data_IF_269363774234
#
_entry.id   IF_269363774234
#
_cell.length_a   1.000
_cell.length_b   1.000
_cell.length_c   1.000
_cell.angle_alpha   90.00
_cell.angle_beta   90.00
_cell.angle_gamma   90.00
#
_symmetry.space_group_name_H-M   'P 1'
#
loop_
_entity.id
_entity.type
_entity.pdbx_description
1 polymer ?
#
# COMPACT_ATOMS: atom_id res chain seq x y z
N UNK A 1 4.44 14.53 -24.51
CA UNK A 1 3.72 13.24 -24.06
C UNK A 1 2.71 13.09 -22.91
N UNK A 2 1.43 12.50 -24.04
CA UNK A 2 0.33 12.28 -23.30
C UNK A 2 0.17 11.14 -22.09
N UNK A 3 0.38 11.22 -21.11
CA UNK A 3 0.18 10.54 -20.11
C UNK A 3 -1.48 9.82 -20.54
N UNK A 4 -1.39 8.25 -21.45
CA UNK A 4 -2.28 7.68 -21.24
C UNK A 4 -3.30 7.43 -19.87
N UNK A 5 -4.21 8.16 -19.53
CA UNK A 5 -5.24 8.17 -18.58
C UNK A 5 -5.70 6.51 -18.38
N UNK A 6 -5.19 5.84 -17.73
CA UNK A 6 -5.42 4.35 -17.46
C UNK A 6 -7.17 4.44 -17.24
N UNK A 7 -8.10 4.10 -17.10
CA UNK A 7 -9.19 4.03 -16.59
C UNK A 7 -9.35 3.84 -15.37
N UNK A 8 -7.70 2.95 -14.69
CA UNK A 8 -7.41 2.60 -12.92
C UNK A 8 -6.22 2.92 -13.03
N UNK A 9 -6.52 3.68 -11.61
CA UNK A 9 -5.13 4.23 -10.85
C UNK A 9 -5.27 3.76 -9.57
N UNK A 10 -4.17 3.79 -8.56
CA UNK A 10 -4.44 3.62 -7.43
C UNK A 10 -3.38 4.11 -6.39
N UNK A 11 -3.73 4.74 -5.15
CA UNK A 11 -2.73 5.32 -4.18
C UNK A 11 -2.72 4.46 -2.92
N UNK A 12 -1.82 4.34 -2.25
CA UNK A 12 -1.46 3.73 -1.14
C UNK A 12 -1.72 4.66 0.22
N UNK A 13 -2.40 3.99 1.39
CA UNK A 13 -2.20 5.02 2.16
C UNK A 13 -2.14 4.22 3.85
N UNK A 14 -1.35 4.63 4.64
CA UNK A 14 -0.81 3.86 5.49
C UNK A 14 -1.78 4.44 7.16
N UNK A 15 -2.43 3.55 7.56
CA UNK A 15 -3.52 4.11 8.69
C UNK A 15 -3.04 3.27 9.91
N UNK A 16 -3.29 3.67 10.81
CA UNK A 16 -3.49 3.07 12.27
C UNK A 16 -4.49 2.11 12.56
N UNK A 17 -4.45 1.04 13.58
CA UNK A 17 -4.97 -0.32 13.73
C UNK A 17 -6.78 0.66 14.18
N UNK A 18 -6.94 1.89 14.49
CA UNK A 18 -8.18 2.29 14.02
C UNK A 18 -8.95 3.19 13.27
N UNK A 19 -8.46 2.72 11.73
CA UNK A 19 -8.05 3.44 10.81
C UNK A 19 -8.39 4.87 10.29
N UNK A 20 -7.62 5.37 11.52
CA UNK A 20 -7.10 6.68 11.25
C UNK A 20 -5.94 6.88 10.31
N UNK A 21 -6.05 7.95 9.53
CA UNK A 21 -4.74 8.15 8.51
C UNK A 21 -3.31 8.65 9.09
N UNK A 22 -1.98 7.99 9.13
CA UNK A 22 -1.24 8.18 9.63
C UNK A 22 -0.25 8.72 8.92
N UNK A 23 0.55 9.69 9.55
CA UNK A 23 0.88 11.01 8.49
C UNK A 23 2.59 10.32 8.75
N UNK A 24 3.03 9.71 7.45
CA UNK A 24 4.25 9.15 7.01
C UNK A 24 5.19 9.48 7.21
N UNK A 25 5.42 10.49 6.79
CA UNK A 25 6.99 12.12 7.16
C UNK A 25 7.31 12.07 8.51
N UNK A 26 6.71 12.67 9.22
CA UNK A 26 6.82 12.94 10.72
C UNK A 26 6.92 11.46 11.23
N UNK A 27 6.68 10.18 11.08
CA UNK A 27 6.51 8.99 11.38
C UNK A 27 8.02 8.01 11.31
N UNK A 28 8.07 7.88 9.80
CA UNK A 28 9.26 7.30 9.18
C UNK A 28 10.49 8.19 8.29
N UNK A 29 10.18 9.37 8.09
CA UNK A 29 10.61 10.34 7.15
C UNK A 29 10.24 9.78 5.41
N UNK A 30 9.39 8.76 5.44
CA UNK A 30 8.59 8.42 4.31
C UNK A 30 7.91 9.17 3.70
N UNK A 31 7.92 9.52 2.40
CA UNK A 31 6.61 10.13 1.75
C UNK A 31 5.87 9.45 0.99
N UNK A 32 4.39 9.29 1.11
CA UNK A 32 3.82 8.76 0.16
C UNK A 32 4.06 8.05 -1.45
N UNK A 33 4.69 8.72 -1.78
CA UNK A 33 5.03 8.72 -3.44
C UNK A 33 6.25 7.24 -2.94
N UNK A 34 7.32 7.00 -1.87
CA UNK A 34 8.12 6.12 -1.90
C UNK A 34 7.53 4.98 -1.37
N UNK A 35 6.49 5.14 -0.49
CA UNK A 35 5.99 3.64 -0.12
C UNK A 35 4.89 3.58 -1.36
N UNK A 36 4.35 3.88 -1.96
CA UNK A 36 3.91 3.79 -2.90
C UNK A 36 4.89 2.95 -4.29
N UNK A 37 5.91 3.48 -4.08
CA UNK A 37 7.37 2.76 -5.35
C UNK A 37 8.07 1.37 -4.83
N UNK A 38 7.75 1.69 -3.02
CA UNK A 38 8.38 0.35 -2.30
C UNK A 38 6.78 -0.98 -2.79
N UNK A 39 5.99 -0.45 -2.46
CA UNK A 39 4.89 -1.82 -2.35
C UNK A 39 4.85 -1.80 -4.03
N UNK A 40 4.91 -1.31 -5.08
CA UNK A 40 4.99 -1.39 -6.58
C UNK A 40 6.22 -2.36 -6.72
N UNK A 41 7.82 -2.26 -6.25
CA UNK A 41 8.55 -3.00 -6.49
C UNK A 41 8.07 -4.33 -5.42
N UNK A 42 7.52 -4.72 -4.69
CA UNK A 42 7.15 -5.49 -4.21
C UNK A 42 6.24 -6.89 -5.02
N UNK A 43 5.13 -6.14 -5.20
CA UNK A 43 4.54 -6.65 -6.64
C UNK A 43 5.10 -7.03 -8.00
N UNK A 44 5.98 -6.02 -7.85
CA UNK A 44 6.45 -6.55 -9.47
C UNK A 44 7.72 -7.84 -8.91
N UNK A 45 8.48 -8.30 -7.93
CA UNK A 45 8.75 -9.23 -7.73
C UNK A 45 8.33 -10.41 -7.58
N UNK A 46 6.73 -10.50 -6.55
CA UNK A 46 5.80 -11.56 -6.53
C UNK A 46 5.27 -11.94 -8.09
N UNK A 47 4.95 -11.00 -8.76
CA UNK A 47 4.74 -10.84 -10.72
C UNK A 47 5.40 -12.02 -10.91
N UNK A 48 6.93 -11.35 -11.04
CA UNK A 48 8.11 -12.49 -11.60
C UNK A 48 8.07 -14.09 -11.08
N UNK A 49 7.81 -13.74 -9.59
CA UNK A 49 8.06 -15.18 -8.61
C UNK A 49 6.68 -16.22 -9.15
N UNK A 50 5.46 -15.71 -9.51
CA UNK A 50 4.48 -16.07 -10.23
C UNK A 50 4.46 -16.41 -11.93
N UNK A 51 6.20 -16.40 -12.29
CA UNK A 51 6.45 -17.04 -13.75
C UNK A 51 5.33 -15.91 -14.77
N UNK A 52 4.62 -14.73 -14.47
CA UNK A 52 4.24 -13.79 -15.36
C UNK A 52 2.57 -13.91 -15.45
N UNK A 53 2.24 -15.39 -14.47
CA UNK A 53 0.79 -15.86 -15.00
C UNK A 53 -0.25 -14.83 -14.17
N UNK A 54 0.10 -13.72 -13.86
CA UNK A 54 -1.34 -12.73 -13.52
C UNK A 54 -0.18 -10.94 -13.80
N UNK A 55 -0.83 -10.30 -14.37
CA UNK A 55 -0.94 -9.12 -14.47
C UNK A 55 -1.06 -8.54 -13.03
N UNK A 56 -0.14 -7.31 -12.87
CA UNK A 56 0.23 -6.47 -11.38
C UNK A 56 -1.20 -6.09 -10.93
N UNK A 57 -2.18 -5.77 -11.72
CA UNK A 57 -3.19 -5.08 -11.31
C UNK A 57 -4.43 -6.41 -10.69
N UNK A 58 -4.33 -7.83 -11.18
CA UNK A 58 -4.88 -9.09 -11.38
C UNK A 58 -4.58 -9.69 -10.09
N UNK A 59 -3.62 -9.42 -9.68
CA UNK A 59 -2.43 -10.12 -8.10
C UNK A 59 -3.68 -10.37 -7.15
N UNK A 60 -4.11 -11.62 -6.67
CA UNK A 60 -4.44 -12.02 -5.72
C UNK A 60 -4.91 -11.17 -4.41
N UNK A 61 -5.62 -11.25 -3.51
CA UNK A 61 -5.51 -10.14 -2.33
C UNK A 61 -4.00 -10.56 -1.46
N UNK A 62 -4.39 -11.69 -0.87
CA UNK A 62 -3.29 -12.69 -0.36
C UNK A 62 -2.01 -12.14 -1.00
N UNK A 63 -1.35 -12.53 -1.94
CA UNK A 63 -0.40 -11.74 -2.74
C UNK A 63 0.10 -10.58 -2.69
N UNK A 64 -1.05 -9.54 -2.88
CA UNK A 64 -1.13 -7.97 -2.57
C UNK A 64 -0.58 -8.12 -0.91
N UNK A 65 -1.39 -8.48 0.19
CA UNK A 65 -0.94 -9.14 1.45
C UNK A 65 0.45 -9.27 2.56
N UNK A 66 1.36 -10.43 1.18
CA UNK A 66 2.65 -9.98 1.15
C UNK A 66 3.60 -8.99 0.69
N UNK A 67 2.74 -8.48 -0.03
CA UNK A 67 3.94 -7.07 -0.34
C UNK A 67 3.57 -6.07 0.78
N UNK A 68 2.60 -5.88 1.09
CA UNK A 68 2.28 -4.98 2.11
C UNK A 68 2.73 -5.17 3.43
N UNK A 69 2.71 -6.11 3.80
CA UNK A 69 3.42 -6.72 5.02
C UNK A 69 4.83 -6.43 4.72
N UNK A 70 5.41 -6.60 3.46
CA UNK A 70 6.90 -6.40 3.75
C UNK A 70 7.08 -4.85 3.81
N UNK A 71 6.29 -4.21 2.86
CA UNK A 71 6.50 -2.29 3.22
C UNK A 71 6.22 -2.28 4.53
N UNK A 72 5.21 -2.54 5.51
CA UNK A 72 5.06 -2.62 6.43
C UNK A 72 6.39 -2.62 7.46
N UNK A 73 7.08 -3.38 7.55
CA UNK A 73 7.84 -4.24 8.24
C UNK A 73 9.47 -2.81 8.08
N UNK A 74 9.30 -2.80 6.28
CA UNK A 74 10.25 -1.35 6.45
C UNK A 74 9.66 -0.91 6.90
N UNK A 75 8.66 0.20 6.83
CA UNK A 75 8.33 1.33 7.44
C UNK A 75 8.36 1.36 8.89
N UNK A 76 8.24 0.20 9.83
CA UNK A 76 8.58 0.15 10.97
C UNK A 76 10.18 0.13 11.38
N UNK A 77 11.05 -0.47 10.63
CA UNK A 77 12.14 -0.21 10.67
C UNK A 77 12.90 1.10 10.76
N UNK A 78 12.07 1.97 10.03
CA UNK A 78 12.31 3.29 10.15
C UNK A 78 11.54 4.38 10.67
N UNK A 79 10.63 3.53 11.58
CA UNK A 79 9.85 4.68 12.15
C UNK A 79 10.22 4.93 13.49
N UNK A 80 9.77 5.24 14.29
CA UNK A 80 10.00 5.76 15.64
C UNK A 80 9.25 5.00 16.49
N UNK A 81 10.06 3.85 17.21
CA UNK A 81 9.12 3.13 18.02
C UNK A 81 8.30 3.62 18.95
N UNK A 82 8.61 4.63 19.82
CA UNK A 82 7.40 5.17 20.52
C UNK A 82 5.68 5.54 20.20
N UNK A 83 6.10 6.18 18.94
CA UNK A 83 5.23 6.40 18.07
C UNK A 83 4.13 5.56 17.57
N UNK A 84 4.91 4.07 17.36
CA UNK A 84 4.43 3.22 16.92
C UNK A 84 3.74 2.23 17.88
N UNK A 85 4.47 2.36 18.83
CA UNK A 85 3.43 1.40 20.29
C UNK A 85 2.15 2.06 20.53
N UNK A 86 2.18 3.76 20.44
CA UNK A 86 1.26 4.52 20.72
C UNK A 86 -0.13 4.12 19.83
N UNK A 87 0.34 3.63 18.67
CA UNK A 87 -0.87 3.29 17.72
C UNK A 87 -1.10 2.07 17.33
N UNK A 88 -0.53 1.04 18.34
CA UNK A 88 -0.59 -0.39 18.70
C UNK A 88 -0.32 -1.38 17.21
N UNK A 89 -0.19 -0.80 16.25
CA UNK A 89 -0.04 -1.28 14.70
C UNK A 89 -0.27 -0.23 13.46
N UNK A 90 0.25 -0.63 12.18
CA UNK A 90 -0.33 -0.22 11.09
C UNK A 90 -0.88 -0.93 10.02
N UNK A 91 -1.85 -0.33 9.53
CA UNK A 91 -2.00 -1.06 8.25
C UNK A 91 -1.47 -0.33 7.32
N UNK A 92 -1.78 -1.29 5.55
CA UNK A 92 -1.52 -0.44 4.22
C UNK A 92 -3.15 -0.93 3.63
N UNK A 93 -3.55 0.69 3.15
CA UNK A 93 -4.53 0.37 2.14
C UNK A 93 -4.34 0.50 1.02
N UNK A 94 -4.83 -0.03 -0.32
CA UNK A 94 -4.44 0.57 -1.51
C UNK A 94 -5.96 0.99 -1.74
N UNK A 95 -6.11 1.97 -2.08
CA UNK A 95 -6.77 2.77 -2.83
C UNK A 95 -7.33 3.07 -4.15
N UNK A 96 -7.82 1.95 -4.27
CA UNK A 96 -7.95 1.71 -6.40
C UNK A 96 -8.85 2.99 -6.69
N UNK A 97 -8.95 3.83 -7.83
CA UNK A 97 -9.74 4.62 -8.36
C UNK A 97 -9.81 4.25 -9.69
N UNK A 98 -11.09 4.25 -10.25
CA UNK A 98 -11.48 4.08 -11.68
C UNK A 98 -12.61 4.88 -12.27
N UNK A 99 -12.74 5.42 -12.97
CA UNK A 99 -13.88 5.52 -14.01
C UNK A 99 -15.07 4.34 -14.35
N UNK A 100 -16.29 4.66 -13.77
CA UNK A 100 -16.99 3.69 -13.79
C UNK A 100 -18.36 4.93 -14.59
N UNK A 101 -18.25 4.64 -15.61
CA UNK A 101 -20.25 5.51 -15.96
C UNK A 101 -20.02 7.08 -15.90
N UNK A 102 -18.58 7.30 -16.47
CA UNK A 102 -18.20 8.74 -16.16
C UNK A 102 -18.28 9.08 -15.11
N UNK A 103 -18.26 8.64 -14.21
CA UNK A 103 -17.94 8.97 -12.45
C UNK A 103 -16.75 8.83 -11.98
N UNK A 104 -15.77 9.22 -11.15
CA UNK A 104 -14.62 8.47 -10.64
C UNK A 104 -15.41 7.58 -9.55
N UNK A 105 -15.09 6.24 -9.56
CA UNK A 105 -15.41 5.09 -8.28
C UNK A 105 -14.14 4.97 -7.46
N UNK A 106 -14.51 4.53 -6.05
CA UNK A 106 -13.51 4.37 -5.75
C UNK A 106 -13.53 2.80 -4.56
N UNK A 107 -12.48 2.22 -4.81
CA UNK A 107 -12.35 0.72 -4.04
C UNK A 107 -10.65 0.93 -2.97
N UNK A 108 -11.57 0.47 -1.39
CA UNK A 108 -10.74 0.28 -0.87
C UNK A 108 -10.22 -1.25 -0.43
N UNK A 109 -8.66 -1.55 -0.56
CA UNK A 109 -8.18 -2.82 -0.20
C UNK A 109 -7.57 -2.49 0.83
N UNK A 110 -7.92 -3.41 1.99
CA UNK A 110 -6.87 -3.81 2.89
C UNK A 110 -5.22 -4.78 2.44
N UNK A 111 -4.33 -4.37 2.36
CA UNK A 111 -2.91 -5.17 1.25
C UNK A 111 -2.07 -5.28 2.63
N UNK A 112 -2.55 -5.15 4.00
CA UNK A 112 -1.28 -5.45 4.97
C UNK A 112 -1.26 -4.97 6.24
N UNK A 113 -1.11 -5.66 7.53
CA UNK A 113 -1.55 -5.45 8.61
C UNK A 113 -0.43 -6.20 9.47
N UNK A 114 0.44 -4.87 10.57
CA UNK A 114 1.33 -5.65 11.67
C UNK A 114 0.75 -4.72 12.45
N UNK A 115 0.24 -6.12 13.87
CA UNK A 115 0.48 -5.55 15.30
C UNK A 115 1.85 -5.48 15.77
N UNK A 116 1.54 -4.25 16.86
CA UNK A 116 3.08 -4.08 18.05
C UNK A 116 2.48 -5.21 19.22
N UNK A 117 2.75 -5.83 20.20
CA UNK A 117 2.69 -6.26 20.91
C UNK A 117 2.51 -5.02 22.05
#
# INVERSE_FOLDING_TARGET
>A
MYSRFLPRTYYVMVTDLNDAPVATVPLSGQVSSNIKKAYDRNLDELKKASAGKYKKADLPVEERQKAGAKVLSWLMELSDPAKLKAMGGLRLKQIDLFVEDGKIAQRTLEVGEVKLP
#
